data_IF_041902070856
#
_entry.id   IF_041902070856
#
_cell.length_a   1.000
_cell.length_b   1.000
_cell.length_c   1.000
_cell.angle_alpha   90.00
_cell.angle_beta   90.00
_cell.angle_gamma   90.00
#
_symmetry.space_group_name_H-M   'P 1'
#
loop_
_entity.id
_entity.type
_entity.pdbx_description
1 polymer ?
#
# COMPACT_ATOMS: atom_id res chain seq x y z
N UNK A 1 -21.79 7.01 -25.47
CA UNK A 1 -22.55 8.37 -24.94
C UNK A 1 -21.91 9.74 -25.88
N UNK A 2 -22.76 10.66 -25.90
CA UNK A 2 -22.54 12.01 -26.34
C UNK A 2 -20.90 12.78 -26.13
N UNK A 3 -19.84 11.95 -25.57
CA UNK A 3 -19.04 12.43 -25.22
C UNK A 3 -17.50 11.42 -25.97
N UNK A 4 -18.04 10.31 -26.95
CA UNK A 4 -17.66 9.27 -27.46
C UNK A 4 -16.80 8.55 -26.62
N UNK A 5 -17.16 8.11 -25.61
CA UNK A 5 -16.32 6.92 -24.89
C UNK A 5 -16.88 5.93 -25.53
N UNK A 6 -15.92 4.90 -25.57
CA UNK A 6 -16.34 3.59 -25.96
C UNK A 6 -15.77 2.19 -24.46
N UNK A 7 -15.11 2.53 -24.06
CA UNK A 7 -14.62 1.70 -22.66
C UNK A 7 -14.55 2.45 -21.42
N UNK A 8 -14.81 1.98 -20.19
CA UNK A 8 -14.98 2.92 -19.09
C UNK A 8 -14.21 1.81 -18.30
N UNK A 9 -13.09 2.08 -17.82
CA UNK A 9 -12.22 1.44 -16.16
C UNK A 9 -12.46 1.67 -15.15
N UNK A 10 -13.27 1.00 -14.15
CA UNK A 10 -13.42 1.85 -12.78
C UNK A 10 -12.94 0.38 -11.77
N UNK A 11 -11.89 1.26 -10.79
CA UNK A 11 -11.49 0.64 -10.07
C UNK A 11 -12.15 1.05 -8.55
N UNK A 12 -12.24 -0.28 -8.13
CA UNK A 12 -13.56 -0.37 -6.98
C UNK A 12 -12.63 0.08 -5.57
N UNK A 13 -13.29 1.09 -5.10
CA UNK A 13 -12.95 1.32 -4.18
C UNK A 13 -12.96 0.19 -2.78
N UNK A 14 -11.83 -0.17 -1.91
CA UNK A 14 -12.13 -1.41 -1.53
C UNK A 14 -12.88 -1.31 0.14
N UNK A 15 -14.00 -1.82 0.67
CA UNK A 15 -14.84 -1.78 1.34
C UNK A 15 -14.02 -1.41 2.66
N UNK A 16 -13.04 -1.52 2.74
CA UNK A 16 -12.20 -0.94 4.59
C UNK A 16 -12.20 0.30 4.39
N UNK A 17 -11.84 1.01 2.87
CA UNK A 17 -12.47 2.67 2.99
C UNK A 17 -13.39 3.40 3.27
N UNK A 18 -14.24 2.47 3.52
CA UNK A 18 -16.10 3.21 3.08
C UNK A 18 -15.88 3.49 4.63
N UNK A 19 -17.10 4.26 5.28
CA UNK A 19 -17.18 5.02 5.89
C UNK A 19 -18.44 4.26 6.77
N UNK A 20 -19.40 3.75 6.03
CA UNK A 20 -20.43 3.16 5.85
C UNK A 20 -20.21 2.16 4.85
N UNK A 21 -20.93 0.52 4.97
CA UNK A 21 -21.34 -0.09 3.64
C UNK A 21 -21.41 0.42 2.46
N UNK A 22 -21.14 0.74 1.38
CA UNK A 22 -21.39 0.98 0.09
C UNK A 22 -20.35 0.25 -1.22
N UNK A 23 -21.51 -0.39 -1.45
CA UNK A 23 -21.06 -1.37 -2.86
C UNK A 23 -22.23 -1.44 -3.94
N UNK A 24 -23.19 -0.26 -3.72
CA UNK A 24 -24.03 -0.04 -4.86
C UNK A 24 -23.25 -0.13 -6.43
N UNK A 25 -22.44 0.34 -6.33
CA UNK A 25 -21.36 0.52 -7.52
C UNK A 25 -21.17 -0.96 -8.07
N UNK A 26 -20.47 -1.71 -7.01
CA UNK A 26 -20.32 -3.54 -7.44
C UNK A 26 -21.86 -3.97 -8.35
N UNK A 27 -22.74 -3.54 -7.21
CA UNK A 27 -24.53 -4.16 -7.85
C UNK A 27 -24.37 -3.47 -9.62
N UNK A 28 -24.31 -1.82 -9.40
CA UNK A 28 -24.62 -1.43 -10.94
C UNK A 28 -23.67 -1.69 -11.87
N UNK A 29 -22.58 -2.02 -11.71
CA UNK A 29 -21.46 -2.92 -12.26
C UNK A 29 -21.52 -3.64 -13.16
N UNK A 30 -22.48 -5.26 -12.07
CA UNK A 30 -22.80 -5.81 -12.67
C UNK A 30 -24.25 -6.06 -13.54
N UNK A 31 -24.74 -5.25 -13.29
CA UNK A 31 -26.16 -4.96 -13.74
C UNK A 31 -25.81 -4.48 -15.51
N UNK A 32 -25.19 -3.72 -15.30
CA UNK A 32 -24.36 -3.09 -17.13
C UNK A 32 -23.61 -4.28 -17.88
N UNK A 33 -23.31 -5.60 -17.16
CA UNK A 33 -22.65 -6.61 -17.74
C UNK A 33 -21.00 -5.74 -17.64
N UNK A 34 -20.77 -4.96 -16.84
CA UNK A 34 -18.88 -5.03 -16.81
C UNK A 34 -18.28 -6.27 -16.39
N UNK A 35 -17.13 -6.24 -17.41
CA UNK A 35 -16.42 -7.39 -16.88
C UNK A 35 -15.05 -7.18 -15.45
N UNK A 36 -14.97 -8.04 -14.50
CA UNK A 36 -13.75 -8.18 -13.78
C UNK A 36 -12.47 -8.16 -14.45
N UNK A 37 -11.67 -6.99 -14.78
CA UNK A 37 -10.67 -6.83 -15.36
C UNK A 37 -9.38 -7.56 -15.16
N UNK A 38 -9.30 -7.05 -13.61
CA UNK A 38 -7.87 -7.60 -12.91
C UNK A 38 -8.52 -7.67 -10.98
N UNK A 39 -8.19 -8.61 -10.66
CA UNK A 39 -8.09 -8.68 -9.06
C UNK A 39 -7.10 -8.90 -8.15
N UNK A 40 -6.80 -7.64 -7.44
CA UNK A 40 -5.11 -7.72 -6.46
C UNK A 40 -5.62 -8.34 -5.09
N UNK A 41 -4.78 -8.85 -4.32
CA UNK A 41 -4.84 -9.11 -3.11
C UNK A 41 -4.02 -8.61 -2.55
N UNK A 42 -4.43 -8.00 -1.93
CA UNK A 42 -4.06 -6.87 -0.69
C UNK A 42 -3.83 -6.96 0.71
N UNK A 43 -3.39 -7.03 1.90
CA UNK A 43 -3.25 -7.22 3.18
C UNK A 43 -3.22 -6.21 3.92
N UNK A 44 -4.52 -6.37 4.64
CA UNK A 44 -5.31 -5.56 5.80
C UNK A 44 -4.96 -5.92 7.45
N UNK A 45 -5.29 -5.32 7.80
CA UNK A 45 -5.54 -5.37 9.50
C UNK A 45 -6.28 -4.60 10.28
N UNK A 46 -7.34 -4.55 10.91
CA UNK A 46 -8.04 -4.18 11.85
C UNK A 46 -7.36 -3.72 12.94
N UNK A 47 -6.77 -2.34 12.96
CA UNK A 47 -6.51 -1.92 14.25
C UNK A 47 -6.91 -2.02 15.64
N UNK A 48 -8.39 -1.94 15.49
CA UNK A 48 -8.42 -2.30 17.31
C UNK A 48 -8.00 -3.72 17.92
N UNK A 49 -8.08 -4.44 16.49
CA UNK A 49 -8.12 -6.13 16.77
C UNK A 49 -7.25 -6.98 15.85
N UNK A 50 -5.91 -6.53 16.50
CA UNK A 50 -4.54 -7.00 15.59
C UNK A 50 -4.62 -8.76 16.24
N UNK A 51 -4.32 -9.11 15.07
CA UNK A 51 -3.52 -10.43 15.18
C UNK A 51 -2.15 -11.28 15.63
N UNK A 52 -2.34 -12.17 16.13
CA UNK A 52 -1.01 -12.06 16.81
C UNK A 52 0.33 -12.16 15.94
N UNK A 53 1.39 -11.33 15.88
CA UNK A 53 2.49 -12.18 14.84
C UNK A 53 3.04 -12.97 15.04
N UNK A 54 3.27 -13.47 13.79
CA UNK A 54 4.07 -14.93 13.78
C UNK A 54 5.66 -14.75 14.24
N UNK A 55 5.67 -16.33 14.58
CA UNK A 55 7.22 -16.47 15.79
C UNK A 55 8.36 -15.48 14.29
N UNK A 56 8.38 -15.60 13.04
CA UNK A 56 9.83 -15.46 12.54
C UNK A 56 9.32 -13.52 12.63
N UNK A 57 8.38 -13.01 12.72
CA UNK A 57 8.47 -11.17 12.98
C UNK A 57 8.83 -11.10 14.37
N UNK A 58 8.23 -11.92 15.50
CA UNK A 58 8.82 -11.72 16.59
C UNK A 58 9.84 -11.66 16.77
N UNK A 59 10.85 -12.83 16.15
CA UNK A 59 12.26 -12.97 16.50
C UNK A 59 12.97 -11.80 15.79
N UNK A 60 12.59 -10.91 14.53
CA UNK A 60 12.74 -10.00 13.63
C UNK A 60 12.99 -8.46 14.42
N UNK A 61 11.74 -8.06 15.34
CA UNK A 61 11.39 -7.42 15.87
C UNK A 61 12.79 -7.47 17.14
N UNK A 62 12.69 -8.57 17.58
CA UNK A 62 14.00 -8.40 18.74
C UNK A 62 15.61 -8.17 18.25
N UNK A 63 15.53 -8.59 17.03
CA UNK A 63 16.80 -8.34 16.52
C UNK A 63 16.68 -6.98 15.86
N UNK A 64 15.62 -6.24 15.21
CA UNK A 64 15.92 -4.92 15.34
C UNK A 64 16.23 -3.51 16.60
N UNK A 65 15.62 -4.44 17.95
CA UNK A 65 15.80 -3.79 19.06
C UNK A 65 17.13 -3.52 19.33
N UNK A 66 17.70 -4.81 18.99
CA UNK A 66 19.42 -5.07 19.42
C UNK A 66 20.28 -4.09 18.33
N UNK A 67 19.61 -4.18 17.37
CA UNK A 67 20.56 -3.12 16.17
C UNK A 67 20.66 -1.71 16.51
N UNK A 68 19.81 -1.05 17.52
CA UNK A 68 19.67 0.08 17.94
C UNK A 68 18.71 1.03 16.63
N UNK A 69 18.06 0.60 16.38
CA UNK A 69 17.41 1.39 15.18
C UNK A 69 16.33 2.53 16.09
N UNK A 70 16.13 3.23 15.12
CA UNK A 70 15.52 4.72 15.63
C UNK A 70 14.50 5.01 14.61
N UNK A 71 13.00 5.13 14.95
CA UNK A 71 12.40 5.64 13.92
C UNK A 71 11.22 7.14 14.32
N UNK A 72 11.54 8.07 12.93
CA UNK A 72 11.56 9.35 12.49
C UNK A 72 10.59 9.19 11.32
N UNK A 73 9.85 10.64 11.66
CA UNK A 73 8.69 10.86 10.80
C UNK A 73 9.38 12.16 10.73
N UNK A 74 9.76 12.52 9.75
CA UNK A 74 9.58 14.05 8.95
C UNK A 74 9.32 14.12 7.26
N UNK A 75 9.87 15.19 6.54
CA UNK A 75 9.52 15.10 5.36
C UNK A 75 10.89 14.96 4.44
N UNK A 76 12.10 14.68 4.99
CA UNK A 76 12.87 14.09 4.27
C UNK A 76 13.19 13.06 3.21
N UNK A 77 12.10 13.25 2.54
CA UNK A 77 11.77 12.50 1.04
C UNK A 77 13.39 12.13 0.22
N UNK A 78 13.91 12.93 0.28
CA UNK A 78 15.47 13.13 -0.15
C UNK A 78 16.39 11.82 -0.01
N UNK A 79 15.98 11.26 1.39
CA UNK A 79 16.84 10.70 2.19
C UNK A 79 16.21 9.16 2.09
N UNK A 80 14.93 8.91 1.48
CA UNK A 80 14.40 7.40 1.40
C UNK A 80 14.39 7.11 0.20
N UNK A 81 14.14 8.21 -1.24
CA UNK A 81 13.33 7.86 -2.43
C UNK A 81 14.80 7.31 -2.73
N UNK A 82 16.50 6.94 -3.06
CA UNK A 82 17.18 6.32 -3.37
C UNK A 82 17.01 5.09 -2.80
N UNK A 83 16.71 4.62 -1.28
CA UNK A 83 16.37 2.78 -1.14
C UNK A 83 15.04 2.32 -1.69
N UNK A 84 14.13 3.44 -1.75
CA UNK A 84 12.91 3.17 -2.77
C UNK A 84 13.22 2.54 -4.31
N UNK A 85 13.61 3.69 -4.95
CA UNK A 85 14.33 3.13 -6.36
C UNK A 85 15.39 1.96 -6.82
N UNK A 86 16.24 2.36 -5.52
CA UNK A 86 17.25 1.20 -5.54
C UNK A 86 16.70 -0.23 -5.51
N UNK A 87 15.60 -0.83 -4.87
CA UNK A 87 14.50 -1.80 -4.79
C UNK A 87 14.13 -1.96 -5.72
N UNK A 88 13.29 -1.25 -6.10
CA UNK A 88 12.50 -1.36 -7.03
C UNK A 88 13.14 -1.81 -8.50
N UNK A 89 14.14 -1.12 -8.78
CA UNK A 89 14.83 -1.05 -9.62
C UNK A 89 15.64 -2.98 -9.84
N UNK A 90 16.53 -3.15 -8.60
CA UNK A 90 16.84 -4.23 -8.52
C UNK A 90 15.86 -5.61 -8.45
N UNK A 91 14.33 -5.47 -7.83
CA UNK A 91 13.79 -6.50 -8.06
C UNK A 91 12.29 -6.59 -9.28
N UNK A 92 12.09 -5.43 -9.78
CA UNK A 92 11.53 -5.22 -10.87
C UNK A 92 11.63 -4.44 -12.42
N UNK A 93 12.79 -3.89 -12.17
CA UNK A 93 13.38 -3.48 -13.01
C UNK A 93 12.70 -2.39 -13.63
N UNK A 94 12.23 -1.30 -12.44
CA UNK A 94 10.62 -0.55 -12.59
C UNK A 94 10.94 0.81 -11.48
N UNK A 95 10.61 1.91 -11.77
CA UNK A 95 10.68 3.24 -10.89
C UNK A 95 9.68 3.15 -9.83
N UNK A 96 9.46 3.90 -9.00
CA UNK A 96 8.41 4.49 -8.61
C UNK A 96 7.52 4.81 -9.03
N UNK A 97 6.15 5.23 -9.20
CA UNK A 97 5.33 5.60 -9.96
C UNK A 97 5.60 7.03 -9.78
N UNK A 98 5.88 7.92 -8.66
CA UNK A 98 6.14 9.16 -8.75
C UNK A 98 7.43 9.52 -8.24
N UNK A 99 8.09 10.76 -9.47
CA UNK A 99 9.31 10.98 -8.59
C UNK A 99 9.33 11.71 -7.26
N UNK A 100 10.46 11.98 -6.76
CA UNK A 100 10.98 12.82 -5.65
C UNK A 100 10.40 14.06 -5.39
N UNK A 101 10.71 14.74 -6.78
CA UNK A 101 9.67 16.55 -6.52
C UNK A 101 8.23 15.88 -6.61
N UNK A 102 7.41 14.85 -7.11
CA UNK A 102 6.50 14.75 -7.20
C UNK A 102 5.74 14.50 -5.64
N UNK A 103 5.77 13.22 -4.98
CA UNK A 103 6.03 12.94 -3.87
C UNK A 103 5.97 14.27 -2.96
N UNK A 104 7.11 14.88 -2.86
CA UNK A 104 7.85 16.15 -2.28
C UNK A 104 6.11 16.87 -2.59
N UNK A 105 5.98 17.21 -3.59
CA UNK A 105 4.86 18.39 -4.45
C UNK A 105 3.33 17.55 -3.28
N UNK A 106 2.80 16.26 -3.59
CA UNK A 106 1.68 15.66 -2.85
C UNK A 106 1.73 15.73 -1.27
N UNK A 107 2.94 15.56 -0.34
CA UNK A 107 3.21 15.86 0.94
C UNK A 107 2.78 17.40 1.42
N UNK A 108 3.50 18.32 0.52
CA UNK A 108 3.00 19.73 0.98
C UNK A 108 1.68 19.89 0.44
N UNK A 109 1.03 19.48 -0.40
CA UNK A 109 -0.08 19.61 -0.86
C UNK A 109 -1.28 19.53 0.62
N UNK A 110 -0.65 18.01 1.03
CA UNK A 110 -1.69 17.23 1.70
C UNK A 110 -0.70 16.82 3.12
N UNK A 111 -0.13 17.84 3.61
CA UNK A 111 0.73 17.02 4.95
C UNK A 111 0.11 16.36 5.98
N UNK A 112 -0.85 16.31 6.20
CA UNK A 112 -1.87 15.65 7.18
C UNK A 112 -2.48 13.87 6.43
N UNK A 113 -2.24 13.92 5.23
CA UNK A 113 -2.52 12.57 4.17
C UNK A 113 -1.73 11.95 3.92
N UNK A 114 -0.18 12.66 3.68
CA UNK A 114 0.76 12.03 3.02
C UNK A 114 2.06 12.34 4.30
N UNK A 115 2.54 11.33 4.84
CA UNK A 115 3.61 10.95 5.90
C UNK A 115 4.73 10.32 5.46
N UNK A 116 5.93 10.78 5.44
CA UNK A 116 7.27 9.81 5.70
C UNK A 116 7.66 9.30 6.92
N UNK A 117 7.48 8.07 7.17
CA UNK A 117 8.36 7.47 8.28
C UNK A 117 9.85 6.29 7.82
N UNK A 118 10.63 7.26 8.66
CA UNK A 118 12.01 6.35 8.71
C UNK A 118 12.88 5.86 9.45
N UNK A 119 13.27 4.57 9.08
CA UNK A 119 13.97 3.65 10.26
C UNK A 119 15.58 4.72 9.98
N UNK A 120 16.37 4.80 11.22
CA UNK A 120 17.84 5.66 10.99
C UNK A 120 18.42 4.51 12.19
N UNK A 121 19.11 4.79 11.57
CA UNK A 121 20.86 4.18 12.24
C UNK A 121 22.12 4.83 12.19
N UNK A 122 22.87 5.70 13.17
CA UNK A 122 23.63 6.57 12.94
C UNK A 122 23.04 7.50 11.83
N UNK A 123 22.12 8.13 11.84
CA UNK A 123 21.98 8.84 10.67
C UNK A 123 21.65 8.95 9.47
N UNK A 124 21.75 7.30 9.24
CA UNK A 124 21.39 6.71 8.10
C UNK A 124 20.07 5.87 7.66
N UNK A 125 19.56 6.22 7.04
CA UNK A 125 18.38 6.02 6.25
C UNK A 125 18.19 4.43 5.75
N UNK A 126 17.84 3.14 7.16
CA UNK A 126 17.76 1.59 6.99
C UNK A 126 16.57 1.10 6.44
N UNK A 127 15.26 1.90 6.42
CA UNK A 127 14.18 1.83 6.40
C UNK A 127 13.59 2.69 6.13
N UNK A 128 12.11 3.10 4.73
CA UNK A 128 11.10 4.21 5.61
C UNK A 128 9.89 3.75 4.03
N UNK A 129 8.64 4.04 4.77
CA UNK A 129 7.72 4.07 4.33
C UNK A 129 6.86 5.31 4.05
N UNK A 130 6.15 5.77 3.12
CA UNK A 130 5.01 6.21 2.87
C UNK A 130 3.67 6.25 3.41
N UNK A 131 3.33 6.86 4.25
CA UNK A 131 1.94 6.51 4.41
C UNK A 131 0.94 7.26 3.62
N UNK A 132 -0.02 6.64 3.07
CA UNK A 132 -1.60 7.70 2.64
C UNK A 132 -2.20 7.36 3.41
N UNK A 133 -3.36 8.57 4.26
CA UNK A 133 -4.08 8.64 5.33
C UNK A 133 -5.68 9.15 4.86
N UNK A 134 -6.39 8.02 5.01
CA UNK A 134 -8.08 8.13 5.01
C UNK A 134 -8.07 8.62 6.23
N UNK A 135 -10.01 8.60 6.15
CA UNK A 135 -10.48 8.77 7.18
C UNK A 135 -10.55 7.29 8.40
N UNK A 136 -10.81 6.15 7.33
CA UNK A 136 -10.64 4.92 7.93
C UNK A 136 -9.03 4.09 7.65
N UNK A 137 -8.45 4.61 7.11
CA UNK A 137 -7.17 3.55 6.65
C UNK A 137 -5.71 4.45 6.51
N UNK A 138 -4.91 3.43 7.67
CA UNK A 138 -3.98 3.90 7.34
C UNK A 138 -3.20 3.29 6.05
N UNK A 139 -2.58 3.38 5.08
CA UNK A 139 -2.07 2.70 3.99
C UNK A 139 -0.70 2.87 3.72
N UNK A 140 0.09 1.89 3.84
CA UNK A 140 1.58 1.51 3.39
C UNK A 140 1.80 1.75 1.72
N UNK A 141 1.80 3.04 1.65
CA UNK A 141 1.99 3.28 -0.10
C UNK A 141 3.49 2.83 -1.15
N UNK A 142 4.57 3.79 -0.19
CA UNK A 142 5.67 3.43 -0.33
C UNK A 142 6.64 2.46 0.41
N UNK A 143 7.10 1.06 0.49
CA UNK A 143 8.25 0.71 1.46
C UNK A 143 9.35 0.24 0.65
N UNK A 144 10.51 0.40 2.06
CA UNK A 144 11.57 0.02 1.06
C UNK A 144 12.59 -0.16 2.51
N UNK A 145 13.57 -0.86 2.22
CA UNK A 145 14.99 -0.92 3.51
C UNK A 145 16.03 -1.23 2.19
N UNK A 146 16.72 -0.94 2.98
CA UNK A 146 18.32 -1.28 2.40
C UNK A 146 18.60 -2.64 2.51
N UNK A 147 19.90 -3.21 2.12
CA UNK A 147 19.84 -4.32 2.77
C UNK A 147 20.43 -5.09 3.89
N UNK A 148 21.15 -4.10 4.58
CA UNK A 148 20.83 -3.99 6.02
C UNK A 148 19.91 -3.78 6.98
N UNK A 149 19.24 -3.17 6.62
CA UNK A 149 17.84 -3.03 7.29
C UNK A 149 16.97 -4.11 6.76
N UNK A 150 16.53 -4.68 6.06
CA UNK A 150 16.10 -6.11 5.68
C UNK A 150 16.69 -6.81 6.26
N UNK A 151 18.22 -7.53 6.84
CA UNK A 151 18.49 -8.00 7.30
C UNK A 151 18.72 -7.87 9.08
N UNK A 152 18.50 -6.59 9.42
CA UNK A 152 18.25 -6.39 10.66
C UNK A 152 16.86 -6.41 11.09
N UNK A 153 15.77 -6.11 10.43
CA UNK A 153 14.79 -5.88 10.54
C UNK A 153 14.30 -4.85 10.78
N UNK A 154 14.48 -3.82 10.36
CA UNK A 154 14.26 -2.52 10.15
C UNK A 154 12.78 -2.08 9.99
N UNK A 155 12.02 -3.13 8.56
CA UNK A 155 10.93 -3.20 8.27
C UNK A 155 10.11 -3.62 9.40
N UNK A 156 10.48 -4.39 9.50
CA UNK A 156 9.57 -5.08 10.84
C UNK A 156 9.44 -4.42 11.99
N UNK A 157 10.31 -3.45 12.64
CA UNK A 157 10.07 -2.65 13.17
C UNK A 157 9.20 -1.27 13.07
N UNK A 158 9.25 -1.26 11.71
CA UNK A 158 8.22 0.24 11.05
C UNK A 158 7.03 -0.73 11.06
N UNK A 159 6.75 -1.54 10.21
CA UNK A 159 5.50 -1.73 10.43
C UNK A 159 4.72 -2.13 11.75
N UNK A 160 5.40 -2.62 12.48
CA UNK A 160 4.81 -2.96 13.94
C UNK A 160 3.95 -1.87 14.57
N UNK A 161 5.32 -0.54 14.70
CA UNK A 161 5.32 0.70 14.91
C UNK A 161 4.03 1.59 14.19
N UNK A 162 3.81 1.27 13.31
CA UNK A 162 3.09 2.00 12.17
C UNK A 162 1.59 1.06 12.26
N UNK A 163 1.30 -0.04 12.12
CA UNK A 163 0.46 -0.70 12.34
C UNK A 163 -0.42 -1.10 13.86
N UNK A 164 0.70 -0.79 14.55
CA UNK A 164 -0.22 -1.41 16.34
C UNK A 164 -0.18 -0.04 17.47
N UNK A 165 0.33 0.81 16.69
CA UNK A 165 1.00 2.08 17.67
C UNK A 165 0.33 3.58 17.02
N UNK A 166 1.20 3.66 16.27
CA UNK A 166 1.03 4.78 15.03
C UNK A 166 -0.98 5.87 15.11
N UNK A 167 -1.67 4.98 14.95
CA UNK A 167 -2.75 5.28 14.32
C UNK A 167 -4.08 4.48 15.02
N UNK A 168 -4.08 4.90 15.87
CA UNK A 168 -4.82 3.99 17.03
C UNK A 168 -6.11 3.91 16.54
N UNK A 169 -6.63 5.49 15.83
CA UNK A 169 -7.78 6.34 15.70
C UNK A 169 -8.38 5.21 14.29
N UNK A 170 -7.40 4.72 13.48
CA UNK A 170 -7.69 4.08 11.94
C UNK A 170 -8.62 2.74 12.53
N UNK A 171 -9.26 2.59 11.06
CA UNK A 171 -10.26 1.35 11.14
C UNK A 171 -9.28 0.23 11.07
N UNK A 172 -8.85 0.34 10.20
CA UNK A 172 -7.62 -0.86 9.20
C UNK A 172 -6.13 -0.18 8.79
N UNK A 173 -5.12 -0.61 8.88
CA UNK A 173 -3.76 -1.12 8.40
C UNK A 173 -3.77 -1.70 7.49
N UNK A 174 -3.66 -0.56 5.99
CA UNK A 174 -3.36 -1.79 5.21
C UNK A 174 -2.15 -1.57 4.16
N UNK A 175 -1.43 -2.61 4.14
CA UNK A 175 -0.08 -3.19 3.88
C UNK A 175 0.09 -2.90 2.15
N UNK A 176 -1.07 -3.08 1.26
CA UNK A 176 -1.29 -2.74 -0.19
C UNK A 176 -0.99 -4.06 -0.38
N UNK A 177 -0.81 -4.12 -1.81
CA UNK A 177 -1.15 -5.39 -2.77
C UNK A 177 -0.01 -5.88 -2.43
N UNK A 178 -0.10 -7.50 -2.92
CA UNK A 178 1.09 -8.40 -3.27
C UNK A 178 0.86 -9.51 -4.19
N UNK A 179 -0.05 -8.61 -5.36
CA UNK A 179 0.29 -9.18 -6.93
C UNK A 179 0.89 -8.24 -7.86
N UNK A 180 0.82 -9.42 -8.89
CA UNK A 180 1.51 -8.30 -9.88
C UNK A 180 0.65 -8.75 -11.28
N UNK A 181 1.16 -8.15 -12.70
CA UNK A 181 0.63 -8.09 -13.98
C UNK A 181 -0.90 -8.06 -13.39
N UNK A 182 -1.84 -7.09 -13.34
CA UNK A 182 -2.67 -7.19 -12.74
C UNK A 182 -3.38 -8.20 -12.56
N UNK A 183 -2.96 -8.54 -11.17
CA UNK A 183 -3.45 -9.91 -10.35
C UNK A 183 -2.98 -10.86 -10.44
N UNK A 184 -2.32 -10.96 -11.86
CA UNK A 184 -2.51 -12.66 -12.17
C UNK A 184 -0.99 -13.43 -11.45
N UNK A 185 -0.25 -13.03 -10.99
CA UNK A 185 0.94 -13.36 -10.49
C UNK A 185 0.85 -13.02 -9.05
N UNK A 186 1.04 -13.79 -8.00
CA UNK A 186 1.42 -13.82 -6.90
C UNK A 186 2.70 -14.12 -6.49
N UNK A 187 2.83 -12.62 -5.87
CA UNK A 187 4.15 -12.45 -4.78
C UNK A 187 4.32 -13.10 -3.23
N UNK A 188 4.22 -14.39 -3.50
CA UNK A 188 3.94 -15.81 -1.81
C UNK A 188 4.76 -14.87 -0.96
N UNK A 189 6.02 -14.37 -1.48
CA UNK A 189 7.09 -13.98 -0.49
C UNK A 189 6.68 -12.83 0.25
N UNK A 190 6.56 -12.08 -0.63
CA UNK A 190 5.21 -10.58 0.11
C UNK A 190 4.16 -10.91 0.82
N UNK A 191 3.37 -11.86 0.42
CA UNK A 191 2.03 -11.66 1.32
C UNK A 191 2.26 -12.88 2.31
N UNK A 192 2.92 -13.97 2.83
CA UNK A 192 3.92 -14.22 3.41
C UNK A 192 4.56 -13.33 4.87
N UNK A 193 5.20 -12.72 4.17
CA UNK A 193 5.84 -11.28 5.00
C UNK A 193 4.52 -10.26 5.47
N UNK A 194 3.40 -10.06 4.76
CA UNK A 194 2.67 -9.33 5.15
C UNK A 194 1.97 -10.14 6.27
N UNK A 195 1.10 -11.25 5.72
CA UNK A 195 0.32 -12.08 7.07
C UNK A 195 0.93 -12.40 8.42
N UNK A 196 2.03 -12.34 8.22
CA UNK A 196 3.35 -12.36 9.47
C UNK A 196 2.78 -11.35 10.68
N UNK A 197 2.36 -10.63 9.99
CA UNK A 197 2.30 -9.04 11.20
C UNK A 197 0.63 -9.73 11.39
N UNK A 198 -0.07 -10.34 10.90
CA UNK A 198 -1.42 -10.56 11.53
C UNK A 198 -2.61 -10.16 10.93
N UNK A 199 -2.33 -9.51 9.26
CA UNK A 199 -2.99 -9.52 8.31
C UNK A 199 -3.73 -10.27 8.05
N UNK A 200 -4.93 -9.93 7.29
CA UNK A 200 -6.01 -10.52 6.29
C UNK A 200 -6.10 -10.14 4.78
N UNK A 201 -6.61 -11.12 4.00
CA UNK A 201 -6.74 -10.21 2.31
C UNK A 201 -7.87 -9.60 2.16
N UNK A 202 -7.83 -8.48 1.46
CA UNK A 202 -9.02 -7.56 0.82
C UNK A 202 -9.03 -7.71 -0.44
N UNK A 203 -9.65 -7.39 -1.32
CA UNK A 203 -9.74 -7.53 -3.35
C UNK A 203 -9.58 -6.26 -3.32
N UNK A 204 -8.71 -5.99 -4.40
CA UNK A 204 -8.66 -4.65 -4.97
C UNK A 204 -8.85 -4.87 -6.89
N UNK A 205 -9.97 -4.69 -6.73
CA UNK A 205 -10.75 -5.35 -8.24
C UNK A 205 -11.05 -3.57 -9.19
N UNK A 206 -10.47 -4.24 -10.99
CA UNK A 206 -10.83 -2.76 -11.64
C UNK A 206 -11.58 -4.12 -12.78
N UNK A 207 -12.84 -2.73 -12.87
CA UNK A 207 -13.98 -3.37 -13.50
C UNK A 207 -13.75 -2.51 -14.84
N UNK A 208 -14.25 -3.36 -16.23
CA UNK A 208 -13.96 -2.81 -18.00
C UNK A 208 -15.61 -2.91 -18.01
N UNK A 209 -15.93 -1.53 -18.62
CA UNK A 209 -17.23 -1.67 -19.46
C UNK A 209 -17.61 -1.19 -20.25
N UNK A 210 -17.89 -2.08 -21.44
CA UNK A 210 -17.66 -1.84 -23.04
C UNK A 210 -19.10 -0.83 -23.45
N UNK A 211 -18.58 0.34 -23.76
CA UNK A 211 -20.17 1.10 -23.90
C UNK A 211 -20.64 1.08 -25.52
N UNK A 212 -21.86 0.97 -25.73
CA UNK A 212 -22.38 0.54 -26.80
C UNK A 212 -21.67 1.92 -27.89
N UNK A 213 -21.07 1.33 -29.28
CA UNK A 213 -21.25 2.40 -29.96
C UNK A 213 -22.40 3.30 -30.45
N UNK A 214 -21.71 4.65 -30.66
CA UNK A 214 -23.46 5.09 -31.18
C UNK A 214 -23.62 4.24 -32.92
N UNK A 215 -25.03 3.98 -32.93
CA UNK A 215 -25.29 3.16 -34.26
C UNK A 215 -24.51 5.18 -35.17
N UNK A 216 -23.83 4.44 -36.33
CA UNK A 216 -23.48 5.47 -37.12
C UNK A 216 -24.84 5.72 -38.01
N UNK A 217 -24.88 6.90 -37.66
CA UNK A 217 -26.23 7.81 -38.45
C UNK A 217 -25.59 7.31 -40.20
N UNK A 218 -26.48 6.71 -41.27
CA UNK A 218 -26.18 6.62 -42.44
C UNK A 218 -26.81 7.73 -42.95
#
# INVERSE_FOLDING_TARGET
>A
GECGVARVTYKAIPYIYHRYPAEEDLYVLHRMGARLAERSIASAAPVADLLPLCRLRRRRLKAAAEAGFSIVEDEDFAAFWPVLEANLMERHGARPVHTLDEIARLHRAFPEQIRLFRVCLDGRTEAGCVMYLTDCVAHAQYSSATPFGKEHGAMDLLYRHLSAERYPDKRYFDFGISTEQGGRVLNDGLLAFKEGFGTRAVMYDVYELELPGQPQNH
#
